data_IF_923948448682
#
_entry.id   IF_923948448682
#
_cell.length_a   1.000
_cell.length_b   1.000
_cell.length_c   1.000
_cell.angle_alpha   90.00
_cell.angle_beta   90.00
_cell.angle_gamma   90.00
#
_symmetry.space_group_name_H-M   'P 1'
#
loop_
_entity.id
_entity.type
_entity.pdbx_description
1 polymer ?
#
# COMPACT_ATOMS: atom_id res chain seq x y z
N UNK A 1 33.25 20.98 2.92
CA UNK A 1 32.19 20.27 3.46
C UNK A 1 32.84 18.73 3.81
N UNK A 2 33.13 19.07 5.59
CA UNK A 2 33.77 17.47 6.20
C UNK A 2 32.87 16.53 6.36
N UNK A 3 33.05 15.44 5.70
CA UNK A 3 31.71 14.16 5.90
C UNK A 3 32.50 13.67 7.20
N UNK A 4 31.09 13.55 8.17
CA UNK A 4 31.19 12.74 9.45
C UNK A 4 31.03 11.92 9.32
N UNK A 5 31.12 10.47 10.48
CA UNK A 5 31.20 9.42 10.26
C UNK A 5 30.64 8.57 9.71
N UNK A 6 30.27 7.56 9.16
CA UNK A 6 29.75 7.02 8.13
C UNK A 6 28.52 5.94 9.62
N UNK A 7 27.51 6.56 8.92
CA UNK A 7 26.11 5.68 9.92
C UNK A 7 25.63 4.54 8.73
N UNK A 8 25.60 3.29 9.46
CA UNK A 8 24.96 1.92 8.52
C UNK A 8 23.70 1.89 9.07
N UNK A 9 22.73 1.35 7.96
CA UNK A 9 21.38 0.73 8.52
C UNK A 9 21.36 -0.98 8.33
N UNK A 10 21.54 -1.31 9.55
CA UNK A 10 21.16 -2.69 9.45
C UNK A 10 19.91 -3.66 8.67
N UNK A 11 20.22 -4.56 7.56
CA UNK A 11 19.20 -4.94 6.65
C UNK A 11 18.71 -6.40 6.80
N UNK A 12 19.51 -6.77 8.05
CA UNK A 12 19.19 -8.47 8.22
C UNK A 12 18.20 -8.56 8.94
N UNK A 13 17.54 -7.76 9.88
CA UNK A 13 16.04 -8.06 10.87
C UNK A 13 15.12 -7.17 10.70
N UNK A 14 14.26 -7.27 10.88
CA UNK A 14 13.08 -6.55 10.97
C UNK A 14 13.11 -5.15 11.87
N UNK A 15 13.08 -3.97 11.03
CA UNK A 15 12.98 -2.81 12.02
C UNK A 15 11.90 -2.32 11.86
N UNK A 16 11.30 -1.61 13.04
CA UNK A 16 10.53 -0.43 12.73
C UNK A 16 10.88 0.87 12.85
N UNK A 17 11.19 1.61 12.19
CA UNK A 17 11.29 3.43 12.31
C UNK A 17 10.25 4.46 12.22
N UNK A 18 9.97 5.35 13.09
CA UNK A 18 9.81 6.12 13.21
C UNK A 18 10.24 7.89 12.83
N UNK A 19 9.95 8.28 11.76
CA UNK A 19 10.49 9.66 11.12
C UNK A 19 9.40 10.30 11.03
N UNK A 20 10.12 11.52 12.52
CA UNK A 20 9.19 12.91 12.43
C UNK A 20 9.81 13.96 11.96
N UNK A 21 8.91 15.52 12.45
CA UNK A 21 9.89 16.34 12.23
C UNK A 21 8.68 17.13 11.53
N UNK A 22 9.44 18.79 11.21
CA UNK A 22 8.32 19.65 11.16
C UNK A 22 7.71 19.40 8.93
N UNK A 23 6.72 20.33 8.95
CA UNK A 23 6.56 20.50 7.40
C UNK A 23 7.78 21.18 6.63
N UNK A 24 8.27 19.99 5.85
CA UNK A 24 9.24 20.60 4.94
C UNK A 24 10.81 20.59 5.73
N UNK A 25 10.78 19.57 6.81
CA UNK A 25 12.01 18.66 7.12
C UNK A 25 12.53 17.57 6.57
N UNK A 26 12.09 17.03 5.58
CA UNK A 26 12.74 16.11 4.54
C UNK A 26 12.23 14.42 5.37
N UNK A 27 11.49 14.43 5.71
CA UNK A 27 10.65 13.28 6.01
C UNK A 27 10.63 12.03 5.09
N UNK A 28 9.70 12.46 3.86
CA UNK A 28 9.89 12.38 2.61
C UNK A 28 11.34 12.06 1.81
N UNK A 29 12.08 12.94 1.94
CA UNK A 29 13.48 12.91 1.56
C UNK A 29 14.13 11.54 1.83
N UNK A 30 14.26 11.52 3.27
CA UNK A 30 14.51 10.46 4.38
C UNK A 30 14.39 9.15 3.74
N UNK A 31 12.77 9.02 3.82
CA UNK A 31 12.65 7.65 3.21
C UNK A 31 12.47 7.26 2.05
N UNK A 32 13.07 8.25 0.85
CA UNK A 32 13.49 8.05 -0.37
C UNK A 32 14.70 7.74 -0.36
N UNK A 33 15.27 8.67 0.14
CA UNK A 33 17.17 7.76 0.48
C UNK A 33 17.35 6.58 0.41
N UNK A 34 16.66 5.75 2.04
CA UNK A 34 16.28 4.85 2.24
C UNK A 34 16.26 3.83 1.47
N UNK A 35 14.62 3.92 0.64
CA UNK A 35 14.43 3.49 -0.50
C UNK A 35 15.34 3.53 -1.88
N UNK A 36 16.07 4.04 -1.90
CA UNK A 36 17.05 4.39 -3.04
C UNK A 36 18.63 3.33 -2.37
N UNK A 37 19.11 3.50 -1.41
CA UNK A 37 19.73 2.66 -0.77
C UNK A 37 19.57 1.39 -0.56
N UNK A 38 18.35 0.91 -0.17
CA UNK A 38 17.85 -0.34 -0.16
C UNK A 38 18.51 -1.43 -2.06
N UNK A 39 18.19 -0.12 -3.29
CA UNK A 39 17.69 -0.40 -4.33
C UNK A 39 19.85 -0.84 -4.97
N UNK A 40 20.71 -0.37 -3.93
CA UNK A 40 21.84 -0.16 -4.17
C UNK A 40 22.54 -1.07 -3.32
N UNK A 41 22.07 -2.42 -2.81
CA UNK A 41 22.60 -3.24 -2.07
C UNK A 41 23.23 -3.80 -2.82
N UNK A 42 23.98 -5.00 -2.79
CA UNK A 42 24.43 -6.05 -3.57
C UNK A 42 23.39 -7.08 -4.14
N UNK A 43 23.38 -7.56 -5.15
CA UNK A 43 22.03 -8.36 -5.92
C UNK A 43 21.87 -9.85 -5.11
N UNK A 44 22.79 -10.26 -4.39
CA UNK A 44 22.69 -11.29 -3.50
C UNK A 44 21.73 -11.55 -1.76
N UNK A 45 21.72 -9.54 -1.79
CA UNK A 45 20.21 -9.34 -0.78
C UNK A 45 19.48 -8.45 -1.68
N UNK A 46 19.58 -7.73 -2.17
CA UNK A 46 18.61 -7.01 -3.03
C UNK A 46 17.25 -7.79 -3.83
N UNK A 47 18.07 -8.59 -4.10
CA UNK A 47 17.08 -9.64 -5.34
C UNK A 47 15.59 -10.23 -3.85
N UNK A 48 15.61 -10.55 -2.71
CA UNK A 48 15.64 -10.87 -1.54
C UNK A 48 14.61 -9.99 -0.84
N UNK A 49 14.73 -8.76 -1.26
CA UNK A 49 14.18 -7.45 -0.98
C UNK A 49 13.07 -6.72 -1.62
N UNK A 50 11.92 -6.75 -1.15
CA UNK A 50 10.73 -5.50 -2.01
C UNK A 50 10.30 -4.56 -0.80
N UNK A 51 9.84 -2.82 -1.79
CA UNK A 51 9.76 -2.18 -0.95
C UNK A 51 8.48 -1.39 -1.80
N UNK A 52 7.61 -1.66 -0.32
CA UNK A 52 6.52 -1.06 -0.68
C UNK A 52 6.18 0.11 -0.28
N UNK A 53 6.04 1.36 -0.88
CA UNK A 53 5.57 2.55 -0.61
C UNK A 53 4.32 2.91 -0.38
N UNK A 54 3.33 3.53 0.19
CA UNK A 54 2.07 3.93 0.32
C UNK A 54 2.23 5.80 -0.04
N UNK A 55 2.55 5.81 -1.01
CA UNK A 55 2.65 7.29 -1.59
C UNK A 55 1.48 8.15 -1.38
N UNK A 56 1.06 8.99 -0.51
CA UNK A 56 -0.08 9.63 -0.20
C UNK A 56 0.26 10.63 -0.92
N UNK A 57 1.39 11.69 -1.50
CA UNK A 57 1.64 12.66 -1.94
C UNK A 57 1.96 12.64 -3.85
N UNK A 58 2.29 11.42 -3.93
CA UNK A 58 2.58 11.25 -5.81
C UNK A 58 4.14 11.81 -5.57
N UNK A 59 4.92 11.62 -5.09
CA UNK A 59 6.33 12.39 -5.07
C UNK A 59 7.29 10.97 -5.52
N UNK A 60 6.99 9.90 -4.82
CA UNK A 60 8.16 8.98 -5.57
C UNK A 60 8.85 8.44 -6.29
N UNK A 61 7.35 8.38 -7.71
CA UNK A 61 7.40 7.68 -9.09
C UNK A 61 8.54 8.90 -9.71
N UNK A 62 9.07 9.86 -9.14
CA UNK A 62 10.37 10.23 -9.85
C UNK A 62 11.57 9.77 -9.59
N UNK A 63 12.10 8.92 -8.65
CA UNK A 63 12.92 8.07 -8.62
C UNK A 63 13.04 7.47 -9.50
N UNK A 64 12.10 7.22 -10.54
CA UNK A 64 12.60 6.38 -11.58
C UNK A 64 13.38 7.46 -12.71
N UNK A 65 13.85 8.48 -12.10
CA UNK A 65 14.49 9.05 -13.00
C UNK A 65 15.90 9.86 -12.51
N UNK A 66 16.90 9.85 -12.61
CA UNK A 66 18.35 9.99 -12.24
C UNK A 66 18.52 11.60 -12.00
N UNK A 67 18.66 12.12 -10.88
CA UNK A 67 18.50 12.99 -10.19
C UNK A 67 19.97 14.09 -10.62
N UNK A 68 20.49 14.41 -12.32
CA UNK A 68 21.75 15.06 -12.68
C UNK A 68 21.72 16.48 -12.03
N UNK A 69 20.89 17.07 -11.57
CA UNK A 69 21.12 18.46 -11.10
C UNK A 69 21.55 18.22 -10.39
N UNK A 70 21.63 17.85 -8.98
CA UNK A 70 22.07 17.54 -7.82
C UNK A 70 23.61 16.77 -7.81
N UNK A 71 23.96 16.58 -8.99
CA UNK A 71 25.16 15.25 -8.47
C UNK A 71 25.93 15.70 -7.85
N UNK A 72 26.72 16.78 -7.82
CA UNK A 72 27.80 16.99 -6.69
C UNK A 72 27.61 16.87 -5.37
N UNK A 73 25.89 16.27 -4.75
CA UNK A 73 26.26 16.08 -3.52
C UNK A 73 26.44 14.27 -3.48
N UNK A 74 26.37 14.06 -4.87
CA UNK A 74 26.64 12.54 -4.47
C UNK A 74 28.28 12.12 -4.50
N UNK A 75 29.15 12.68 -5.16
CA UNK A 75 30.82 13.03 -5.13
C UNK A 75 31.30 12.50 -4.01
N UNK A 76 31.04 12.80 -2.82
CA UNK A 76 31.65 12.90 -1.69
C UNK A 76 31.24 11.27 -1.46
N UNK A 77 30.06 10.94 -1.75
CA UNK A 77 29.79 9.20 -1.28
C UNK A 77 30.27 8.17 -1.98
N UNK A 78 30.67 8.86 -3.43
CA UNK A 78 31.29 7.55 -4.63
C UNK A 78 29.68 7.64 -5.00
N UNK A 79 28.45 7.89 -5.31
CA UNK A 79 27.66 7.94 -6.06
C UNK A 79 27.21 8.92 -6.78
N UNK A 80 26.39 7.83 -8.01
CA UNK A 80 26.47 8.77 -9.19
C UNK A 80 24.68 8.82 -9.27
N UNK A 81 24.20 9.77 -10.66
CA UNK A 81 22.57 9.91 -10.31
C UNK A 81 22.19 8.82 -11.38
N UNK A 82 21.40 7.93 -10.72
CA UNK A 82 20.93 6.48 -10.84
C UNK A 82 19.24 6.47 -10.89
N UNK A 83 18.35 6.27 -11.68
CA UNK A 83 16.89 5.88 -11.53
C UNK A 83 16.70 4.24 -10.88
N UNK A 84 16.00 4.22 -9.74
CA UNK A 84 15.38 3.11 -9.50
C UNK A 84 14.12 2.16 -10.15
N UNK A 85 13.87 1.01 -10.05
CA UNK A 85 12.77 0.63 -10.84
C UNK A 85 11.49 0.51 -9.91
N UNK A 86 10.98 1.54 -10.62
CA UNK A 86 9.80 1.84 -9.24
C UNK A 86 8.17 1.39 -10.01
N UNK A 87 7.30 0.44 -9.04
CA UNK A 87 6.47 0.37 -10.31
C UNK A 87 5.01 0.85 -9.88
N UNK A 88 4.92 1.69 -10.16
CA UNK A 88 3.53 2.69 -9.71
C UNK A 88 2.19 1.79 -9.47
N UNK A 89 1.84 0.99 -9.12
CA UNK A 89 0.59 0.64 -8.60
C UNK A 89 -0.91 1.16 -8.31
N UNK A 90 -1.97 1.17 -9.58
CA UNK A 90 -3.14 2.39 -9.01
C UNK A 90 -4.13 1.52 -9.48
N UNK A 91 -5.30 2.01 -8.22
CA UNK A 91 -6.69 0.78 -8.17
C UNK A 91 -7.14 1.05 -9.66
N UNK A 92 -7.56 -0.04 -10.20
CA UNK A 92 -7.91 -0.22 -11.92
C UNK A 92 -8.83 0.75 -12.29
N UNK A 93 -9.64 1.13 -11.75
CA UNK A 93 -10.62 2.34 -12.51
C UNK A 93 -9.88 3.87 -12.73
N UNK A 94 -8.84 3.81 -12.15
CA UNK A 94 -7.98 5.07 -12.30
C UNK A 94 -6.72 4.81 -13.07
N UNK A 95 -6.71 3.82 -12.91
CA UNK A 95 -5.54 3.37 -13.79
C UNK A 95 -5.42 3.62 -15.42
N UNK A 96 -6.77 3.11 -15.58
CA UNK A 96 -7.28 3.53 -17.42
C UNK A 96 -7.45 4.85 -17.16
N UNK A 97 -7.90 5.42 -16.39
CA UNK A 97 -8.15 6.88 -16.58
C UNK A 97 -6.92 7.98 -16.94
N UNK A 98 -5.57 7.40 -15.70
CA UNK A 98 -4.30 8.07 -15.69
C UNK A 98 -3.52 7.81 -17.23
N UNK A 99 -3.68 6.72 -17.64
CA UNK A 99 -2.80 6.06 -19.31
C UNK A 99 -3.86 7.57 -20.09
N UNK A 100 -4.95 7.46 -20.10
CA UNK A 100 -6.07 8.55 -20.91
C UNK A 100 -5.13 9.82 -20.63
N UNK A 101 -5.14 10.28 -19.67
CA UNK A 101 -4.54 12.00 -19.22
C UNK A 101 -2.96 11.97 -19.29
N UNK A 102 -2.17 10.87 -19.69
CA UNK A 102 -0.37 10.72 -19.73
C UNK A 102 0.13 10.91 -18.04
N UNK A 103 -0.68 10.15 -17.00
CA UNK A 103 -0.52 10.40 -15.81
C UNK A 103 0.36 9.48 -15.68
N UNK A 104 1.64 9.36 -14.93
CA UNK A 104 2.54 8.30 -15.39
C UNK A 104 1.86 6.80 -14.28
N UNK A 105 1.89 5.43 -14.31
CA UNK A 105 0.82 4.19 -13.74
C UNK A 105 1.42 3.41 -14.59
N UNK A 106 2.04 2.44 -13.46
CA UNK A 106 2.70 0.89 -14.38
C UNK A 106 1.80 -0.03 -14.34
N UNK A 107 0.94 -0.27 -13.38
CA UNK A 107 -0.19 -1.53 -12.96
C UNK A 107 -1.17 -1.15 -12.51
N UNK A 108 -2.45 -1.87 -13.04
CA UNK A 108 -3.81 -1.95 -12.15
C UNK A 108 -3.44 -2.81 -11.08
N UNK A 109 -4.27 -2.41 -9.94
CA UNK A 109 -4.27 -3.70 -9.16
C UNK A 109 -6.11 -3.49 -8.07
N UNK A 110 -6.33 -4.33 -7.92
CA UNK A 110 -8.21 -4.97 -7.35
C UNK A 110 -8.00 -5.38 -5.97
N UNK A 111 -8.80 -4.95 -5.57
CA UNK A 111 -8.58 -6.21 -3.90
C UNK A 111 -10.31 -6.97 -4.00
N UNK A 112 -9.60 -8.48 -4.01
CA UNK A 112 -11.10 -9.79 -4.02
C UNK A 112 -11.96 -9.54 -3.05
N UNK A 113 -12.78 -9.07 -3.38
CA UNK A 113 -13.93 -9.16 -1.55
C UNK A 113 -13.88 -10.27 -1.02
N UNK A 114 -13.77 -11.89 -1.35
CA UNK A 114 -13.83 -12.73 -0.89
C UNK A 114 -12.46 -12.79 0.15
N UNK A 115 -11.46 -12.15 -0.15
CA UNK A 115 -10.07 -11.87 0.78
C UNK A 115 -10.33 -11.42 1.87
N UNK A 116 -11.81 -10.52 2.29
CA UNK A 116 -11.69 -9.65 2.95
C UNK A 116 -12.32 -10.28 4.29
N UNK A 117 -12.07 -9.62 5.58
CA UNK A 117 -12.44 -10.63 6.71
C UNK A 117 -13.90 -9.48 7.19
N UNK A 118 -14.61 -10.31 7.65
CA UNK A 118 -15.71 -9.23 8.41
C UNK A 118 -15.28 -8.27 8.92
N UNK A 119 -14.13 -8.41 9.75
CA UNK A 119 -13.60 -6.81 10.19
C UNK A 119 -13.17 -5.64 9.49
N UNK A 120 -13.04 -6.04 8.36
CA UNK A 120 -11.89 -5.37 7.22
C UNK A 120 -13.35 -4.47 6.24
N UNK A 121 -14.23 -5.30 6.24
CA UNK A 121 -15.72 -4.50 5.91
C UNK A 121 -15.72 -2.99 6.67
N UNK A 122 -16.26 -3.76 8.42
CA UNK A 122 -16.28 -2.80 9.49
C UNK A 122 -15.53 -1.73 9.10
N UNK A 123 -14.46 -1.87 9.03
CA UNK A 123 -12.80 -1.18 8.93
C UNK A 123 -13.40 0.08 7.82
N UNK A 124 -13.49 -0.17 6.81
CA UNK A 124 -14.09 0.04 5.80
C UNK A 124 -14.83 0.70 5.40
N UNK A 125 -16.24 0.42 6.25
CA UNK A 125 -17.59 1.73 6.41
C UNK A 125 -17.31 2.64 7.97
N UNK A 126 -16.79 1.91 8.57
CA UNK A 126 -16.30 2.67 9.93
C UNK A 126 -17.42 2.38 10.90
N UNK A 127 -18.04 1.26 10.83
CA UNK A 127 -19.01 0.79 11.27
C UNK A 127 -18.45 -0.49 12.27
N UNK A 128 -18.92 0.01 14.10
CA UNK A 128 -18.76 -1.25 15.25
C UNK A 128 -18.57 -2.42 14.95
N UNK A 129 -18.02 -3.22 14.77
CA UNK A 129 -17.59 -4.91 15.06
C UNK A 129 -19.18 -5.37 15.84
N UNK A 130 -19.58 -4.74 17.02
CA UNK A 130 -20.33 -5.62 17.90
C UNK A 130 -21.37 -4.40 17.65
N UNK A 131 -22.16 -3.20 16.61
CA UNK A 131 -23.18 -2.65 16.39
C UNK A 131 -24.09 -4.16 15.95
N UNK A 132 -25.62 -3.75 15.69
CA UNK A 132 -26.22 -4.63 15.00
C UNK A 132 -26.02 -4.68 13.18
N UNK A 133 -25.43 -3.33 12.67
CA UNK A 133 -24.96 -3.57 11.63
C UNK A 133 -23.64 -4.18 11.00
N UNK A 134 -22.43 -4.45 12.23
CA UNK A 134 -21.35 -4.95 12.15
C UNK A 134 -21.63 -6.69 12.82
N UNK A 135 -22.35 -6.69 13.19
CA UNK A 135 -23.14 -8.69 13.61
C UNK A 135 -23.44 -8.95 12.04
N UNK A 136 -24.22 -8.05 11.20
CA UNK A 136 -25.10 -8.16 9.84
C UNK A 136 -23.52 -8.90 9.08
N UNK A 137 -23.15 -7.95 9.11
CA UNK A 137 -21.95 -7.82 8.19
C UNK A 137 -21.10 -9.08 8.44
N UNK A 138 -20.84 -9.42 9.03
CA UNK A 138 -19.83 -10.82 10.10
C UNK A 138 -20.90 -12.00 9.43
N UNK A 139 -22.45 -12.19 9.77
CA UNK A 139 -23.44 -13.49 9.06
C UNK A 139 -23.10 -13.12 8.14
N UNK A 140 -23.13 -12.23 7.24
CA UNK A 140 -23.76 -11.98 5.61
C UNK A 140 -21.98 -13.25 4.62
N UNK A 141 -21.17 -12.74 5.55
CA UNK A 141 -19.70 -12.89 5.14
C UNK A 141 -19.05 -14.09 5.14
N UNK A 142 -19.63 -14.68 6.96
CA UNK A 142 -19.65 -16.05 7.10
C UNK A 142 -20.39 -16.88 6.10
N UNK A 143 -22.00 -16.49 6.05
CA UNK A 143 -22.75 -17.57 5.36
C UNK A 143 -22.26 -17.26 3.85
N UNK A 144 -21.56 -16.72 3.47
CA UNK A 144 -21.05 -16.95 1.81
C UNK A 144 -19.84 -17.22 2.00
N UNK A 145 -18.56 -17.69 3.06
CA UNK A 145 -17.37 -18.14 3.20
C UNK A 145 -17.93 -19.69 2.96
N UNK A 146 -19.03 -19.82 4.15
CA UNK A 146 -19.01 -21.26 4.53
C UNK A 146 -19.87 -22.24 3.01
N UNK A 147 -20.48 -21.42 2.26
CA UNK A 147 -21.01 -21.80 0.77
C UNK A 147 -20.17 -22.08 -0.06
N UNK A 148 -19.22 -20.83 -0.14
CA UNK A 148 -18.85 -20.82 -1.55
C UNK A 148 -17.25 -20.52 -1.42
N UNK A 149 -16.85 -20.63 -0.41
CA UNK A 149 -15.43 -20.20 0.35
C UNK A 149 -15.01 -18.89 -0.24
N UNK A 150 -13.99 -18.48 -0.93
CA UNK A 150 -13.10 -17.63 -1.26
C UNK A 150 -13.34 -16.85 -2.80
N UNK A 151 -15.03 -17.45 -3.05
CA UNK A 151 -15.52 -16.77 -4.53
C UNK A 151 -16.73 -16.69 -4.43
N UNK A 152 -16.84 -15.47 -4.23
CA UNK A 152 -17.72 -14.07 -4.09
C UNK A 152 -17.47 -12.79 -4.42
N UNK A 153 -18.37 -12.17 -4.92
CA UNK A 153 -18.41 -10.68 -5.09
C UNK A 153 -18.76 -9.68 -4.37
N UNK A 154 -18.88 -8.38 -4.47
CA UNK A 154 -19.27 -7.75 -3.55
C UNK A 154 -21.22 -7.54 -3.89
N UNK A 155 -22.04 -8.03 -5.01
CA UNK A 155 -22.70 -8.28 -5.42
C UNK A 155 -23.83 -9.40 -5.02
N UNK A 156 -22.62 -10.36 -4.37
CA UNK A 156 -23.35 -11.68 -3.66
C UNK A 156 -23.28 -11.40 -2.26
N UNK A 157 -22.07 -10.39 -1.77
CA UNK A 157 -22.54 -9.81 -0.57
C UNK A 157 -23.81 -9.06 -0.17
N UNK A 158 -24.30 -7.97 -1.01
CA UNK A 158 -25.03 -7.34 -1.24
C UNK A 158 -26.45 -8.01 -1.03
N UNK A 159 -26.88 -8.87 -2.46
CA UNK A 159 -27.94 -9.71 -2.19
C UNK A 159 -28.13 -10.61 -0.77
N UNK A 160 -26.87 -10.76 -0.55
CA UNK A 160 -27.06 -12.23 0.99
C UNK A 160 -27.60 -10.88 2.02
N UNK A 161 -27.04 -10.20 1.79
CA UNK A 161 -27.54 -9.06 3.35
C UNK A 161 -28.75 -9.02 3.01
N UNK A 162 -29.74 -8.88 2.18
CA UNK A 162 -31.05 -8.50 1.74
C UNK A 162 -32.09 -10.06 2.09
N UNK A 163 -31.58 -11.11 2.51
CA UNK A 163 -31.73 -12.29 2.53
C UNK A 163 -32.06 -12.36 4.01
N UNK A 164 -30.67 -12.05 4.70
CA UNK A 164 -30.57 -12.46 6.22
C UNK A 164 -31.38 -11.47 6.97
N UNK A 165 -31.72 -9.92 6.33
CA UNK A 165 -32.44 -9.29 6.68
C UNK A 165 -34.14 -9.40 7.12
N UNK A 166 -34.48 -10.24 6.18
CA UNK A 166 -35.91 -10.92 5.86
C UNK A 166 -36.18 -11.94 6.94
N UNK A 167 -35.03 -12.62 6.86
CA UNK A 167 -34.83 -13.68 8.38
C UNK A 167 -35.15 -13.24 9.48
N UNK A 168 -34.79 -12.11 10.13
CA UNK A 168 -34.70 -11.59 11.10
C UNK A 168 -35.62 -10.89 10.96
N UNK A 169 -36.35 -10.47 10.56
CA UNK A 169 -38.03 -9.98 10.90
C UNK A 169 -39.22 -10.68 10.45
N UNK A 170 -39.01 -12.31 10.20
CA UNK A 170 -40.07 -13.36 10.54
C UNK A 170 -40.03 -14.21 11.57
N UNK A 171 -38.64 -14.14 12.27
CA UNK A 171 -38.69 -14.85 13.62
C UNK A 171 -39.38 -14.09 14.95
N UNK A 172 -39.88 -12.73 14.80
CA UNK A 172 -40.53 -11.96 15.75
C UNK A 172 -42.21 -11.62 15.54
N UNK A 173 -42.88 -12.26 14.92
CA UNK A 173 -44.23 -12.23 14.75
C UNK A 173 -44.59 -14.02 15.73
#
# INVERSE_FOLDING_TARGET
MELGPKLYLDVTDAHVFFICGKRGGGKSYTMGVIAEGFSLLEPAIRNNLSIILLDTMGVYWSMTHPNHKEKKLLEPYNLYPMGIDVKIYTPEKFYHEYQKKGIPTSAPFSINPAELEAEDWCKAFRVEKYSESGIMIADVVSTLREKQGHKYSIDELIQTSLTVNAETHTKNV
#
